data_IF_788283657619
#
_entry.id   IF_788283657619
#
_cell.length_a   1.000
_cell.length_b   1.000
_cell.length_c   1.000
_cell.angle_alpha   90.00
_cell.angle_beta   90.00
_cell.angle_gamma   90.00
#
_symmetry.space_group_name_H-M   'P 1'
#
loop_
_entity.id
_entity.type
_entity.pdbx_description
1 polymer ?
#
# COMPACT_ATOMS: atom_id res chain seq x y z
N UNK A 1 -13.12 39.66 -2.89
CA UNK A 1 -12.03 38.77 -2.77
C UNK A 1 -12.27 37.53 -1.92
N UNK A 2 -13.01 36.47 -2.30
CA UNK A 2 -12.92 35.87 -1.81
C UNK A 2 -11.47 34.52 -1.51
N UNK A 3 -11.19 33.73 -0.21
CA UNK A 3 -10.02 33.47 0.00
C UNK A 3 -10.36 31.68 -1.10
N UNK A 4 -9.22 31.58 -1.80
CA UNK A 4 -9.17 30.09 -2.57
C UNK A 4 -8.89 29.32 -1.43
N UNK A 5 -9.95 28.36 -0.79
CA UNK A 5 -9.78 27.15 -0.36
C UNK A 5 -8.96 25.83 -0.95
N UNK A 6 -7.71 26.24 -0.68
CA UNK A 6 -6.62 24.98 -0.89
C UNK A 6 -7.43 23.68 0.17
N UNK A 7 -8.73 22.86 -0.28
CA UNK A 7 -8.59 21.66 0.71
C UNK A 7 -9.15 20.58 -0.40
N UNK A 8 -8.13 19.54 -0.49
CA UNK A 8 -8.70 18.17 -0.68
C UNK A 8 -8.78 18.08 -2.60
N UNK A 9 -7.94 18.10 -3.49
CA UNK A 9 -7.97 17.25 -4.29
C UNK A 9 -8.01 15.77 -3.84
N UNK A 10 -9.01 15.57 -3.90
CA UNK A 10 -8.92 13.78 -4.04
C UNK A 10 -8.42 13.50 -5.27
N UNK A 11 -7.01 13.09 -5.19
CA UNK A 11 -6.30 12.55 -6.42
C UNK A 11 -7.75 11.22 -6.85
N UNK A 12 -8.16 10.93 -7.40
CA UNK A 12 -8.71 9.80 -8.01
C UNK A 12 -8.34 8.69 -8.32
N UNK A 13 -8.35 7.39 -7.32
CA UNK A 13 -7.80 6.74 -7.21
C UNK A 13 -7.76 6.04 -8.92
N UNK A 14 -6.90 6.09 -9.52
CA UNK A 14 -6.70 4.93 -10.72
C UNK A 14 -6.63 3.50 -10.37
N UNK A 15 -8.14 2.83 -9.98
CA UNK A 15 -8.20 1.69 -10.15
C UNK A 15 -8.46 1.34 -11.65
N UNK A 16 -7.77 0.68 -12.27
CA UNK A 16 -7.96 -0.29 -13.61
C UNK A 16 -8.16 -1.50 -12.79
N UNK A 17 -9.54 -1.65 -12.81
CA UNK A 17 -9.55 -3.26 -12.65
C UNK A 17 -9.16 -4.27 -11.08
N UNK A 18 -10.00 -3.89 -10.02
CA UNK A 18 -8.74 -4.91 -8.93
C UNK A 18 -7.79 -4.31 -8.36
N UNK A 19 -7.61 -3.06 -8.67
CA UNK A 19 -6.09 -2.08 -7.90
C UNK A 19 -6.16 -2.32 -6.81
N UNK A 20 -4.78 -3.16 -6.06
CA UNK A 20 -4.45 -2.91 -4.90
C UNK A 20 -4.37 -1.69 -4.46
N UNK A 21 -5.09 -0.92 -3.67
CA UNK A 21 -4.90 0.42 -2.91
C UNK A 21 -3.91 0.79 -2.20
N UNK A 22 -2.52 0.37 -1.87
CA UNK A 22 -2.23 0.71 -0.44
C UNK A 22 -2.18 2.82 -0.47
N UNK A 23 -2.28 2.58 0.85
CA UNK A 23 -1.93 3.84 1.32
C UNK A 23 -1.22 4.84 0.65
N UNK A 24 -1.14 6.23 0.70
CA UNK A 24 -0.21 7.32 -0.40
C UNK A 24 1.12 6.85 0.55
N UNK A 25 2.16 6.89 0.16
CA UNK A 25 2.88 7.09 0.90
C UNK A 25 3.76 5.66 1.35
N UNK A 26 3.21 4.30 1.16
CA UNK A 26 3.63 2.74 1.79
C UNK A 26 4.85 2.41 0.26
N UNK A 27 4.30 2.88 -0.63
CA UNK A 27 5.20 2.79 -1.66
C UNK A 27 5.50 3.71 -2.91
N UNK A 28 7.20 4.03 -2.73
CA UNK A 28 7.44 5.26 -3.59
C UNK A 28 6.75 5.17 -4.87
N UNK A 29 7.02 3.79 -5.64
CA UNK A 29 6.97 3.60 -6.97
C UNK A 29 6.03 2.31 -7.20
N UNK A 30 5.12 1.86 -8.38
CA UNK A 30 4.45 0.62 -8.35
C UNK A 30 5.80 -0.69 -8.52
N UNK A 31 6.88 0.15 -9.18
CA UNK A 31 7.89 -1.03 -9.67
C UNK A 31 8.59 -1.18 -8.08
N UNK A 32 8.66 -0.46 -7.22
CA UNK A 32 9.08 -0.81 -5.56
C UNK A 32 8.32 -1.75 -4.83
N UNK A 33 6.82 -1.60 -5.01
CA UNK A 33 5.51 -2.07 -4.57
C UNK A 33 6.37 -3.46 -5.14
N UNK A 34 6.08 -3.72 -6.58
CA UNK A 34 5.92 -5.01 -7.37
C UNK A 34 7.30 -5.80 -6.88
N UNK A 35 8.41 -5.24 -6.82
CA UNK A 35 9.66 -5.77 -6.62
C UNK A 35 9.41 -6.08 -5.09
N UNK A 36 9.00 -5.21 -4.32
CA UNK A 36 8.94 -5.62 -2.65
C UNK A 36 7.99 -7.29 -2.42
N UNK A 37 6.73 -7.06 -3.49
CA UNK A 37 6.05 -8.00 -3.27
C UNK A 37 5.98 -9.40 -3.77
N UNK A 38 6.99 -9.04 -4.71
CA UNK A 38 7.79 -10.26 -5.50
C UNK A 38 8.52 -11.05 -4.61
N UNK A 39 9.13 -10.31 -3.25
CA UNK A 39 10.36 -11.02 -2.74
C UNK A 39 9.47 -11.96 -0.98
N UNK A 40 8.04 -11.30 -1.16
CA UNK A 40 7.82 -11.99 0.30
C UNK A 40 6.62 -13.75 -0.57
N UNK A 41 6.74 -14.70 0.55
CA UNK A 41 5.89 -15.62 0.15
C UNK A 41 4.62 -15.07 -0.49
N UNK A 42 4.59 -16.82 -1.44
CA UNK A 42 2.95 -16.39 -1.96
C UNK A 42 1.84 -16.19 -1.06
N UNK A 43 1.78 -16.53 0.15
CA UNK A 43 0.49 -16.49 1.26
C UNK A 43 0.44 -15.08 2.33
N UNK A 44 1.81 -14.83 2.48
CA UNK A 44 1.73 -13.28 3.05
C UNK A 44 1.54 -12.03 2.04
N UNK A 45 2.17 -12.30 0.69
CA UNK A 45 2.02 -11.61 -0.56
C UNK A 45 -0.01 -11.10 -0.50
N UNK A 46 -0.20 -12.84 -0.43
CA UNK A 46 -1.62 -12.70 -1.06
C UNK A 46 -2.59 -11.98 0.13
N UNK A 47 -2.23 -11.88 1.73
CA UNK A 47 -3.13 -11.49 2.16
C UNK A 47 -2.96 -10.14 2.49
N UNK A 48 -1.20 -9.56 2.07
CA UNK A 48 -1.16 -8.05 2.47
C UNK A 48 -1.89 -7.43 0.85
N UNK A 49 -1.95 -7.99 -0.02
CA UNK A 49 -3.07 -7.92 -1.28
C UNK A 49 -4.37 -7.64 -0.80
N UNK A 50 -5.01 -8.65 -0.03
CA UNK A 50 -6.56 -8.85 -0.46
C UNK A 50 -6.46 -7.86 1.15
N UNK A 51 -5.78 -7.16 2.19
CA UNK A 51 -5.97 -6.30 3.03
C UNK A 51 -5.13 -4.81 3.22
N UNK A 52 -5.10 -4.39 2.28
CA UNK A 52 -3.76 -2.91 2.10
C UNK A 52 -3.98 -1.93 2.95
N UNK A 53 -5.53 -2.27 3.49
CA UNK A 53 -5.81 -1.31 4.27
C UNK A 53 -5.67 -1.42 5.72
N UNK A 54 -5.05 -2.29 5.93
CA UNK A 54 -4.52 -2.89 7.47
C UNK A 54 -3.16 -2.16 7.87
N UNK A 55 -2.39 -1.85 6.49
CA UNK A 55 -1.09 -1.06 6.22
C UNK A 55 -1.28 0.38 6.36
N UNK A 56 -0.46 1.04 6.99
CA UNK A 56 -0.77 2.83 7.05
C UNK A 56 1.00 3.07 6.99
N UNK A 57 1.96 2.10 6.79
CA UNK A 57 3.12 2.54 6.37
C UNK A 57 3.63 1.09 6.14
N UNK A 58 4.91 1.34 5.04
CA UNK A 58 5.80 0.31 4.87
C UNK A 58 6.26 -0.26 6.11
N UNK A 59 6.72 0.22 7.35
CA UNK A 59 7.17 -0.21 8.47
C UNK A 59 6.09 -1.51 9.20
N UNK A 60 5.18 -1.41 8.79
CA UNK A 60 4.01 -2.21 9.62
C UNK A 60 3.97 -3.26 8.62
N UNK A 61 4.03 -3.11 7.39
CA UNK A 61 3.90 -4.57 6.57
C UNK A 61 5.42 -5.35 6.70
N UNK A 62 6.66 -4.60 7.05
CA UNK A 62 8.14 -5.46 7.15
C UNK A 62 7.43 -5.94 8.58
N UNK A 63 7.14 -5.56 9.58
CA UNK A 63 6.48 -6.46 11.17
C UNK A 63 5.78 -7.55 10.68
N UNK A 64 4.86 -6.81 9.67
CA UNK A 64 3.90 -8.41 9.91
C UNK A 64 4.52 -9.19 9.27
N UNK A 65 5.58 -8.97 8.10
CA UNK A 65 6.18 -10.08 7.44
C UNK A 65 6.97 -10.75 8.20
N UNK A 66 7.56 -9.86 9.54
CA UNK A 66 8.68 -10.09 10.05
C UNK A 66 8.18 -11.30 11.18
N UNK A 67 6.90 -10.80 11.39
CA UNK A 67 6.14 -11.88 12.09
C UNK A 67 5.86 -13.14 11.95
N UNK A 68 5.55 -13.36 10.57
CA UNK A 68 5.34 -14.52 9.83
C UNK A 68 5.94 -15.61 10.14
N UNK A 69 7.34 -15.22 9.29
CA UNK A 69 8.56 -15.92 9.23
C UNK A 69 9.22 -16.12 10.52
N UNK A 70 9.05 -16.11 11.79
CA UNK A 70 9.22 -16.23 12.85
C UNK A 70 8.35 -17.36 13.88
N UNK A 71 7.62 -18.10 13.21
CA UNK A 71 6.59 -19.31 13.61
C UNK A 71 7.37 -20.54 13.10
#
# INVERSE_FOLDING_TARGET
MDPMQYSSTIIPAYMPYGGIAFAAGIFMTDGDRDSYLSSLDSDTRSYILNHPEEFGTRQEIDDFVSQMHRS
#
